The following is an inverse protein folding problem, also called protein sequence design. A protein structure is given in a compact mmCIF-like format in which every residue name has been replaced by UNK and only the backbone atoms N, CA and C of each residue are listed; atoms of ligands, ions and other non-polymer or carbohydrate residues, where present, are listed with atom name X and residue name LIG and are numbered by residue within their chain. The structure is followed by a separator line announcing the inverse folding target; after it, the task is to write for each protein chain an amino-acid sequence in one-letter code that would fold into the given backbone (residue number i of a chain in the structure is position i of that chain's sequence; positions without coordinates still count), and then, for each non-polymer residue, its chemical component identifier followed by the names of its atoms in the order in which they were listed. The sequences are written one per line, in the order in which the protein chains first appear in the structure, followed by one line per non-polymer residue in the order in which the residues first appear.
data_IF_403387367429
#
_entry.id   IF_403387367429
#
_cell.length_a   1.000
_cell.length_b   1.000
_cell.length_c   1.000
_cell.angle_alpha   90.00
_cell.angle_beta   90.00
_cell.angle_gamma   90.00
#
_symmetry.space_group_name_H-M   'P 1'
#
loop_
_entity.id
_entity.type
_entity.pdbx_description
1 polymer ?
#
# COMPACT_ATOMS: atom_id res chain seq x y z
N UNK A 1 21.41 -37.58 52.44
CA UNK A 1 20.65 -37.01 51.58
C UNK A 1 20.32 -35.71 51.18
N UNK A 2 21.47 -34.71 51.51
CA UNK A 2 21.20 -33.05 50.79
C UNK A 2 22.04 -33.36 50.03
N UNK A 3 22.50 -33.81 49.27
CA UNK A 3 23.33 -33.50 47.29
C UNK A 3 22.49 -33.31 46.33
N UNK A 4 21.01 -33.91 46.44
CA UNK A 4 20.24 -34.74 45.17
C UNK A 4 19.18 -33.41 44.99
N UNK A 5 19.59 -32.26 46.00
CA UNK A 5 18.46 -31.09 45.94
C UNK A 5 19.17 -29.94 45.27
N UNK A 6 20.23 -29.95 44.84
CA UNK A 6 21.01 -28.83 44.25
C UNK A 6 20.68 -29.05 42.82
N UNK A 7 20.79 -29.82 42.60
CA UNK A 7 20.36 -29.99 40.75
C UNK A 7 18.98 -29.62 40.23
N UNK A 8 18.29 -29.34 41.09
CA UNK A 8 16.96 -29.44 40.33
C UNK A 8 16.84 -27.70 40.38
N UNK A 9 17.28 -26.81 41.28
CA UNK A 9 16.91 -26.00 41.14
C UNK A 9 18.10 -24.54 40.28
N UNK A 10 18.55 -25.52 39.53
CA UNK A 10 19.54 -24.88 38.37
C UNK A 10 18.80 -25.28 37.23
N UNK A 11 17.79 -25.93 36.89
CA UNK A 11 17.49 -26.29 35.68
C UNK A 11 16.13 -25.48 35.45
N UNK A 12 15.28 -24.55 36.25
CA UNK A 12 14.17 -23.41 36.13
C UNK A 12 14.85 -22.01 35.96
N UNK A 13 15.40 -21.79 35.22
CA UNK A 13 16.13 -20.58 35.30
C UNK A 13 17.10 -20.31 33.88
N UNK A 14 16.75 -21.34 32.62
CA UNK A 14 16.98 -20.54 31.43
C UNK A 14 15.20 -20.51 30.55
N UNK A 15 14.48 -20.02 30.90
CA UNK A 15 13.35 -19.44 29.79
C UNK A 15 14.09 -18.67 29.29
N UNK A 16 14.86 -18.67 28.23
CA UNK A 16 15.30 -17.50 27.26
C UNK A 16 13.79 -16.82 27.05
N UNK A 17 13.38 -16.06 27.09
CA UNK A 17 12.66 -15.15 26.66
C UNK A 17 12.91 -14.81 24.96
N UNK A 18 13.01 -15.70 23.83
CA UNK A 18 13.02 -15.41 22.41
C UNK A 18 11.97 -14.43 22.15
N UNK A 19 12.35 -13.36 22.15
CA UNK A 19 11.35 -12.35 21.56
C UNK A 19 11.82 -12.20 20.45
N UNK A 20 10.48 -12.66 19.87
CA UNK A 20 10.75 -12.43 18.46
C UNK A 20 10.73 -11.46 17.53
N UNK A 21 11.86 -11.27 16.73
CA UNK A 21 12.24 -10.16 16.28
C UNK A 21 11.37 -9.76 15.27
N UNK A 22 10.66 -8.83 15.45
CA UNK A 22 9.54 -8.11 14.41
C UNK A 22 10.01 -8.25 13.07
N UNK A 23 9.85 -8.89 11.94
CA UNK A 23 10.07 -9.19 11.08
C UNK A 23 10.09 -7.75 10.15
N UNK A 24 10.51 -7.08 9.91
CA UNK A 24 10.26 -5.86 9.19
C UNK A 24 9.18 -5.59 7.81
N UNK A 25 8.33 -4.98 7.46
CA UNK A 25 7.75 -5.12 5.94
C UNK A 25 8.46 -5.60 4.91
N UNK A 26 9.75 -5.16 4.53
CA UNK A 26 10.85 -5.63 3.52
C UNK A 26 11.87 -4.88 4.34
N UNK A 27 13.04 -5.72 3.77
CA UNK A 27 14.14 -5.10 3.82
C UNK A 27 14.46 -3.55 3.91
N UNK A 28 14.66 -2.83 4.84
CA UNK A 28 15.40 -1.25 4.52
C UNK A 28 13.71 -0.65 5.35
N UNK A 29 12.98 -0.96 5.42
CA UNK A 29 11.74 -0.41 5.77
C UNK A 29 11.69 0.16 7.60
N UNK A 30 11.60 1.44 7.34
CA UNK A 30 12.07 2.03 8.84
C UNK A 30 10.99 3.01 8.94
N UNK A 31 10.87 4.23 9.81
CA UNK A 31 9.88 4.73 10.62
C UNK A 31 9.19 3.83 11.83
N UNK A 32 7.44 4.69 11.68
CA UNK A 32 6.75 4.21 12.64
C UNK A 32 5.55 2.97 12.21
N UNK A 33 5.67 2.85 10.48
CA UNK A 33 5.24 1.37 9.92
C UNK A 33 6.02 0.57 9.64
N UNK A 34 7.63 0.54 10.46
CA UNK A 34 8.29 -0.80 9.84
C UNK A 34 8.37 -2.02 10.06
N UNK A 35 7.02 -2.73 10.58
CA UNK A 35 6.71 -3.47 10.91
C UNK A 35 5.58 -4.09 10.89
N UNK A 36 4.65 -3.14 10.08
CA UNK A 36 3.14 -3.70 9.05
C UNK A 36 3.83 -4.39 8.33
N UNK A 37 2.63 -5.37 8.05
CA UNK A 37 2.18 -6.66 7.53
C UNK A 37 1.79 -6.96 6.07
N UNK A 38 0.94 -6.12 6.18
CA UNK A 38 0.42 -6.04 4.47
C UNK A 38 -0.18 -7.12 4.40
N UNK A 39 0.15 -7.32 3.05
CA UNK A 39 -0.73 -8.85 2.48
C UNK A 39 0.22 -10.26 2.74
N UNK A 40 1.25 -10.30 4.03
CA UNK A 40 1.54 -11.38 4.10
C UNK A 40 1.19 -12.56 4.61
N UNK A 41 1.48 -14.02 4.20
CA UNK A 41 0.86 -14.75 4.37
C UNK A 41 -0.74 -14.93 3.68
N UNK A 42 -1.34 -13.81 2.74
CA UNK A 42 -2.42 -13.98 2.63
C UNK A 42 -2.38 -14.22 0.58
N UNK A 43 -3.48 -14.33 0.34
CA UNK A 43 -3.66 -14.87 -1.52
C UNK A 43 -2.86 -13.47 -2.26
N UNK A 44 -2.77 -14.25 -3.33
CA UNK A 44 -2.01 -13.26 -4.24
C UNK A 44 -3.08 -12.75 -5.66
N UNK A 45 -3.21 -11.52 -5.92
CA UNK A 45 -4.12 -10.99 -6.93
C UNK A 45 -3.44 -10.15 -8.08
N UNK A 46 -3.52 -10.73 -9.02
CA UNK A 46 -2.45 -10.21 -9.89
C UNK A 46 -3.74 -8.92 -11.15
N UNK A 47 -2.74 -8.30 -11.35
CA UNK A 47 -3.27 -7.51 -12.31
C UNK A 47 -3.01 -7.21 -13.36
N UNK A 48 -3.67 -7.79 -14.64
CA UNK A 48 -3.49 -8.84 -16.07
C UNK A 48 -3.43 -7.24 -16.69
N UNK A 49 -4.43 -6.77 -16.98
CA UNK A 49 -4.65 -5.72 -17.98
C UNK A 49 -4.69 -4.13 -17.44
N UNK A 50 -4.11 -2.86 -18.35
CA UNK A 50 -4.19 -1.52 -17.87
C UNK A 50 -5.50 -1.62 -17.58
N UNK A 51 -6.44 -1.88 -18.15
CA UNK A 51 -8.03 -1.01 -18.47
C UNK A 51 -9.00 -0.92 -17.07
N UNK A 52 -9.53 0.32 -16.70
CA UNK A 52 -10.12 0.63 -15.68
C UNK A 52 -11.26 0.56 -15.73
N UNK A 53 -11.79 -0.45 -17.08
CA UNK A 53 -13.14 -0.24 -16.95
C UNK A 53 -14.25 -0.30 -15.99
N UNK A 54 -15.84 0.55 -15.41
CA UNK A 54 -16.60 0.07 -14.52
C UNK A 54 -17.75 -0.64 -14.96
N UNK A 55 -18.17 -1.51 -14.46
CA UNK A 55 -19.41 -2.31 -14.74
C UNK A 55 -20.59 -1.09 -14.50
N UNK A 56 -21.97 -1.02 -14.48
CA UNK A 56 -22.93 -0.52 -14.30
C UNK A 56 -23.56 -0.02 -12.91
N UNK A 57 -22.44 -0.71 -11.74
CA UNK A 57 -23.00 -1.01 -10.06
C UNK A 57 -21.48 -0.03 -10.14
N UNK A 58 -20.49 0.76 -10.77
CA UNK A 58 -18.96 1.15 -10.09
C UNK A 58 -17.96 0.27 -10.04
N UNK A 59 -18.99 -1.04 -10.43
CA UNK A 59 -17.32 -2.18 -9.92
C UNK A 59 -16.29 -2.60 -11.18
N UNK A 60 -14.86 -2.44 -10.99
CA UNK A 60 -14.31 -2.72 -11.54
C UNK A 60 -13.99 -4.23 -12.36
N UNK A 61 -13.70 -3.87 -13.73
CA UNK A 61 -13.47 -5.56 -13.94
C UNK A 61 -12.12 -6.42 -13.77
N UNK A 62 -12.46 -7.36 -13.83
CA UNK A 62 -11.65 -8.66 -13.66
C UNK A 62 -10.31 -8.68 -14.17
N UNK A 63 -9.26 -8.54 -13.07
CA UNK A 63 -7.58 -8.55 -13.82
C UNK A 63 -7.46 -7.00 -13.76
N UNK A 64 -8.64 -6.06 -13.45
CA UNK A 64 -8.22 -4.51 -13.35
C UNK A 64 -7.11 -4.46 -11.89
N UNK A 65 -6.72 -3.11 -11.92
CA UNK A 65 -5.67 -2.82 -10.32
C UNK A 65 -7.33 -2.00 -9.58
N UNK A 66 -8.72 -1.40 -10.27
CA UNK A 66 -9.67 -1.17 -9.40
C UNK A 66 -10.33 -2.21 -8.84
N UNK A 67 -10.57 -3.66 -9.73
CA UNK A 67 -10.85 -4.26 -8.96
C UNK A 67 -10.29 -5.35 -8.32
N UNK A 68 -9.16 -5.59 -7.98
CA UNK A 68 -8.39 -6.05 -7.10
C UNK A 68 -8.27 -5.41 -6.00
N UNK A 69 -8.55 -3.89 -5.64
CA UNK A 69 -8.11 -2.99 -4.15
C UNK A 69 -9.58 -2.43 -4.54
N UNK A 70 -11.29 -2.74 -4.56
CA UNK A 70 -12.42 -3.35 -4.31
C UNK A 70 -12.57 -4.30 -4.28
N UNK A 71 -11.86 -5.43 -3.99
CA UNK A 71 -12.56 -6.72 -3.32
C UNK A 71 -13.09 -6.24 -2.09
N UNK A 72 -13.97 -7.27 -1.82
CA UNK A 72 -14.32 -7.44 -0.26
C UNK A 72 -14.26 -8.29 0.53
N UNK A 73 -13.96 -7.85 1.93
CA UNK A 73 -13.33 -8.58 3.35
C UNK A 73 -12.06 -7.88 3.58
N UNK A 74 -11.39 -8.78 4.79
CA UNK A 74 -10.13 -7.72 4.63
C UNK A 74 -9.11 -8.99 5.19
N UNK A 75 -9.28 -10.14 4.44
CA UNK A 75 -8.42 -11.27 4.35
C UNK A 75 -6.97 -10.50 3.73
N UNK A 76 -5.75 -10.79 4.24
CA UNK A 76 -4.43 -10.37 3.82
C UNK A 76 -4.41 -10.72 2.24
N UNK A 77 -3.93 -9.53 1.07
CA UNK A 77 -3.70 -9.86 -0.50
C UNK A 77 -2.77 -8.88 -0.28
N UNK A 78 -2.25 -9.53 -1.81
CA UNK A 78 -1.09 -9.14 -2.44
C UNK A 78 -1.23 -8.76 -3.53
N UNK A 79 -1.08 -7.45 -4.21
CA UNK A 79 -1.72 -7.31 -5.56
C UNK A 79 0.25 -7.17 -5.87
N UNK A 80 -0.21 -7.87 -6.68
CA UNK A 80 0.76 -7.84 -8.20
C UNK A 80 0.32 -8.08 -9.42
N UNK A 81 1.57 -7.42 -10.35
CA UNK A 81 1.34 -6.94 -11.93
C UNK A 81 1.83 -8.02 -12.57
N UNK A 82 0.83 -8.71 -13.71
CA UNK A 82 1.36 -9.43 -15.05
C UNK A 82 1.57 -8.27 -16.07
N UNK A 83 1.22 -6.95 -16.02
CA UNK A 83 1.00 -6.28 -17.17
C UNK A 83 2.45 -4.83 -16.56
N UNK A 84 2.43 -4.15 -17.50
CA UNK A 84 3.11 -2.80 -17.06
C UNK A 84 2.89 -1.54 -18.14
N UNK A 85 2.72 -0.22 -17.46
CA UNK A 85 2.45 0.72 -18.08
C UNK A 85 1.29 1.84 -17.93
N UNK A 86 0.84 2.65 -18.52
CA UNK A 86 -0.20 3.41 -17.53
C UNK A 86 -2.07 2.86 -17.86
N UNK A 87 -2.46 2.98 -16.36
CA UNK A 87 -4.03 2.79 -15.76
C UNK A 87 -4.38 3.70 -16.25
N UNK A 88 -4.99 4.29 -16.95
CA UNK A 88 -5.89 5.66 -17.48
C UNK A 88 -7.58 5.59 -16.01
N UNK A 89 -7.24 5.81 -15.28
CA UNK A 89 -8.68 5.56 -14.31
C UNK A 89 -10.08 6.35 -14.66
N UNK A 90 -10.96 5.72 -14.63
CA UNK A 90 -12.44 6.21 -14.85
C UNK A 90 -12.80 6.75 -13.51
N UNK A 91 -12.16 7.11 -12.53
CA UNK A 91 -12.48 7.14 -11.24
C UNK A 91 -11.89 7.27 -10.31
N UNK A 92 -11.90 7.75 -9.26
CA UNK A 92 -11.11 7.46 -8.20
C UNK A 92 -11.22 6.47 -7.34
N UNK A 93 -10.06 5.68 -7.08
CA UNK A 93 -10.49 4.49 -6.79
C UNK A 93 -10.61 4.63 -5.07
N UNK A 94 -11.97 3.83 -4.04
CA UNK A 94 -11.77 4.69 -3.21
C UNK A 94 -11.64 2.82 -2.34
N UNK A 95 -10.22 2.50 -1.49
CA UNK A 95 -9.75 1.45 -1.05
C UNK A 95 -10.19 1.52 0.76
N UNK A 96 -10.99 1.04 1.30
CA UNK A 96 -11.26 1.02 2.66
C UNK A 96 -10.92 -0.61 3.34
N UNK A 97 -10.49 -1.21 2.34
CA UNK A 97 -9.74 -2.69 3.12
C UNK A 97 -8.57 -2.26 3.29
N UNK A 98 -8.21 -3.18 4.42
CA UNK A 98 -6.97 -3.65 5.14
C UNK A 98 -6.15 -4.72 5.11
N UNK A 99 -5.11 -4.72 5.35
CA UNK A 99 -4.12 -5.97 5.12
C UNK A 99 -3.61 -6.25 4.08
N UNK A 100 -3.33 -4.91 2.94
CA UNK A 100 -2.84 -4.77 1.74
C UNK A 100 -1.05 -4.62 1.24
N UNK A 101 -0.56 -5.48 0.51
CA UNK A 101 0.71 -5.51 0.15
C UNK A 101 0.45 -4.83 -1.69
N UNK A 102 0.79 -3.81 -2.24
CA UNK A 102 0.77 -3.16 -3.48
C UNK A 102 2.07 -3.93 -3.73
N UNK A 103 2.56 -4.37 -4.79
CA UNK A 103 3.83 -4.86 -5.11
C UNK A 103 3.90 -4.30 -6.44
N UNK A 104 4.54 -3.34 -6.68
CA UNK A 104 4.67 -2.47 -8.00
C UNK A 104 5.93 -2.47 -8.94
N UNK A 105 6.62 -3.23 -8.12
CA UNK A 105 7.79 -4.00 -8.81
C UNK A 105 7.75 -5.20 -9.77
N UNK A 106 6.35 -5.99 -9.64
CA UNK A 106 6.25 -7.08 -10.18
C UNK A 106 6.26 -6.63 -11.52
N UNK A 107 5.48 -5.40 -11.90
CA UNK A 107 5.13 -4.93 -13.03
C UNK A 107 6.12 -4.98 -13.84
N UNK A 108 5.59 -5.18 -15.29
CA UNK A 108 6.45 -5.66 -16.29
C UNK A 108 7.04 -4.21 -17.34
N UNK A 109 8.32 -4.32 -17.89
CA UNK A 109 8.83 -3.18 -18.73
C UNK A 109 8.64 -2.16 -17.43
N UNK A 110 8.68 -1.36 -18.15
CA UNK A 110 9.02 0.56 -17.02
C UNK A 110 7.71 0.79 -15.85
N UNK A 111 7.59 -0.50 -15.36
CA UNK A 111 6.56 -0.43 -14.63
C UNK A 111 5.39 0.30 -14.26
N UNK A 112 4.58 0.36 -13.29
CA UNK A 112 2.81 0.70 -13.73
C UNK A 112 3.13 2.61 -13.41
N UNK A 113 1.83 2.74 -14.30
CA UNK A 113 1.90 4.21 -13.95
C UNK A 113 0.25 4.44 -13.82
N UNK A 114 -0.73 5.34 -12.72
CA UNK A 114 -1.85 5.58 -13.00
C UNK A 114 -2.15 7.18 -13.08
N UNK A 115 -2.82 7.18 -14.11
CA UNK A 115 -3.35 8.65 -14.85
C UNK A 115 -4.90 9.07 -14.41
N UNK A 116 -5.45 10.34 -14.35
CA UNK A 116 -6.50 10.47 -14.55
C UNK A 116 -6.80 11.07 -13.26
N UNK A 117 -7.09 10.21 -12.67
CA UNK A 117 -7.69 10.27 -10.85
C UNK A 117 -6.66 9.72 -9.64
N UNK A 118 -6.96 9.89 -8.42
CA UNK A 118 -6.32 9.43 -7.31
C UNK A 118 -6.71 7.89 -6.97
N UNK A 119 -5.78 7.64 -6.00
CA UNK A 119 -6.14 6.76 -4.88
C UNK A 119 -6.46 6.93 -3.81
N UNK A 120 -7.64 6.23 -3.22
CA UNK A 120 -7.59 6.69 -1.64
C UNK A 120 -7.57 5.43 -1.18
N UNK A 121 -6.94 5.63 0.13
CA UNK A 121 -6.85 4.28 1.38
C UNK A 121 -7.43 5.06 2.70
N UNK A 122 -8.16 3.98 3.01
CA UNK A 122 -8.83 4.05 4.59
C UNK A 122 -9.15 3.33 5.67
N UNK A 123 -8.00 2.19 5.18
CA UNK A 123 -7.85 1.31 6.00
C UNK A 123 -6.86 0.65 6.69
N UNK A 124 -5.79 -0.24 6.97
CA UNK A 124 -5.43 -0.34 8.00
C UNK A 124 -3.81 -1.66 7.55
N UNK A 125 -3.05 -1.63 7.81
CA UNK A 125 -1.76 -2.62 7.90
C UNK A 125 -1.48 -2.66 6.34
N UNK A 126 -0.98 -1.52 5.55
CA UNK A 126 -0.79 -1.46 3.90
C UNK A 126 0.25 -0.87 3.87
N UNK A 127 0.75 -1.72 2.83
CA UNK A 127 2.48 -1.44 2.05
C UNK A 127 1.98 -1.41 0.87
N UNK A 128 2.81 0.13 0.50
CA UNK A 128 2.52 0.38 -1.24
C UNK A 128 4.06 0.69 -1.58
N UNK A 129 4.49 -0.24 -2.84
CA UNK A 129 5.35 0.33 -3.02
C UNK A 129 5.79 0.02 -4.46
N UNK A 130 6.76 1.26 -5.33
CA UNK A 130 6.87 1.30 -6.74
C UNK A 130 6.20 1.53 -7.89
N UNK A 131 5.06 2.26 -7.03
CA UNK A 131 3.75 2.87 -7.20
C UNK A 131 4.22 4.26 -8.75
N UNK A 132 4.00 4.28 -9.23
CA UNK A 132 3.77 6.35 -9.99
C UNK A 132 2.04 6.38 -10.07
N UNK A 133 2.23 7.90 -9.65
CA UNK A 133 0.70 8.06 -9.91
C UNK A 133 0.28 10.00 -10.49
N UNK A 134 0.21 9.69 -11.80
CA UNK A 134 0.07 11.18 -12.36
C UNK A 134 -1.46 12.00 -12.84
N UNK A 135 -2.12 12.54 -11.66
CA UNK A 135 -3.62 12.71 -12.13
C UNK A 135 -3.74 13.58 -12.96
N UNK A 136 -2.70 14.88 -13.42
CA UNK A 136 -2.98 15.46 -14.62
C UNK A 136 -4.48 16.56 -14.01
N UNK A 137 -4.97 16.90 -15.07
CA UNK A 137 -5.74 18.36 -15.24
C UNK A 137 -6.71 17.80 -16.41
N UNK A 138 -6.46 16.49 -17.42
CA UNK A 138 -7.34 16.69 -18.30
C UNK A 138 -8.78 16.30 -18.30
N UNK A 139 -8.91 15.95 -16.85
CA UNK A 139 -10.36 15.26 -16.47
C UNK A 139 -11.14 16.25 -15.92
N UNK A 140 -10.79 17.56 -16.05
CA UNK A 140 -10.72 18.91 -14.93
C UNK A 140 -11.33 18.73 -13.46
N UNK A 141 -10.51 17.39 -12.32
CA UNK A 141 -10.77 17.11 -11.18
C UNK A 141 -9.50 17.69 -10.55
N UNK A 142 -9.99 17.71 -9.16
CA UNK A 142 -8.75 18.48 -8.40
C UNK A 142 -8.23 17.50 -7.10
N UNK A 143 -8.48 15.93 -7.72
CA UNK A 143 -8.05 14.88 -7.02
C UNK A 143 -6.40 14.85 -6.48
N UNK A 144 -6.09 14.83 -5.32
CA UNK A 144 -4.85 14.19 -5.16
C UNK A 144 -4.18 12.99 -5.49
N UNK A 145 -3.29 12.73 -5.71
CA UNK A 145 -2.29 11.46 -6.38
C UNK A 145 -2.68 10.49 -5.60
N UNK A 146 -2.66 10.67 -3.83
CA UNK A 146 -2.37 9.55 -3.19
C UNK A 146 -3.21 10.27 -2.13
N UNK A 147 -4.34 9.76 -1.35
CA UNK A 147 -5.06 10.58 -0.06
C UNK A 147 -5.20 8.65 0.58
N UNK A 148 -4.52 8.92 1.90
CA UNK A 148 -4.90 8.03 2.98
C UNK A 148 -5.30 8.97 4.11
N UNK A 149 -6.50 8.62 4.34
CA UNK A 149 -7.26 9.20 5.73
C UNK A 149 -7.88 8.40 6.60
N UNK A 150 -8.17 8.59 7.89
CA UNK A 150 -8.85 7.86 8.73
C UNK A 150 -8.34 6.54 8.53
N UNK A 151 -6.80 6.14 8.38
CA UNK A 151 -6.07 4.94 8.55
C UNK A 151 -5.32 4.62 9.80
N UNK A 152 -4.43 3.68 9.60
CA UNK A 152 -3.20 3.11 10.61
C UNK A 152 -2.31 2.00 10.16
N UNK A 153 -1.27 2.18 10.57
CA UNK A 153 -0.75 1.09 9.88
C UNK A 153 0.00 1.12 8.38
N UNK A 154 0.88 2.44 8.14
CA UNK A 154 1.22 2.05 5.93
C UNK A 154 2.04 2.52 6.09
N UNK A 155 2.91 2.11 4.46
CA UNK A 155 4.25 2.62 4.43
C UNK A 155 4.08 2.38 3.14
N UNK A 156 4.08 3.69 2.73
CA UNK A 156 4.52 4.15 1.62
C UNK A 156 5.81 4.36 0.55
N UNK A 157 6.27 3.35 0.22
CA UNK A 157 8.10 3.62 -0.05
C UNK A 157 8.36 3.08 -1.62
N UNK A 158 9.36 4.05 -1.89
CA UNK A 158 9.67 4.17 -3.85
C UNK A 158 8.41 4.57 -4.93
N UNK A 159 7.68 4.94 -4.15
CA UNK A 159 6.50 5.58 -5.10
C UNK A 159 6.87 7.52 -5.53
N UNK A 160 6.34 7.39 -7.01
CA UNK A 160 6.55 8.65 -7.20
C UNK A 160 5.06 9.29 -7.50
N UNK A 161 4.73 10.95 -7.35
CA UNK A 161 2.80 11.26 -7.28
C UNK A 161 3.87 12.72 -7.74
N UNK A 162 2.99 12.94 -8.51
CA UNK A 162 3.04 14.31 -9.54
C UNK A 162 2.02 14.68 -10.08
N UNK A 163 2.17 15.90 -10.75
CA UNK A 163 0.45 16.55 -11.21
C UNK A 163 -0.82 16.25 -11.04
N UNK A 164 -0.51 15.98 -9.52
CA UNK A 164 -2.49 16.87 -9.18
C UNK A 164 -2.73 18.54 -9.34
N UNK A 165 -3.61 18.50 -9.10
CA UNK A 165 -3.83 19.95 -9.12
C UNK A 165 -4.30 20.53 -7.69
N UNK A 166 -4.26 20.04 -6.58
CA UNK A 166 -4.54 20.47 -5.68
C UNK A 166 -2.89 19.77 -4.37
N UNK A 167 -3.37 19.08 -4.01
CA UNK A 167 -2.00 17.95 -2.92
C UNK A 167 -1.76 17.06 -4.02
N UNK A 168 -0.39 16.71 -4.45
CA UNK A 168 0.21 15.17 -4.68
C UNK A 168 -0.61 14.31 -3.80
N UNK A 169 0.15 14.64 -2.65
CA UNK A 169 -0.18 13.70 -1.48
C UNK A 169 -0.84 13.95 -0.15
N UNK A 170 -2.08 13.55 0.25
CA UNK A 170 -2.77 13.71 1.61
C UNK A 170 -2.57 12.87 2.40
N UNK A 171 -1.92 12.98 3.83
CA UNK A 171 -1.72 11.83 4.52
C UNK A 171 -2.54 12.64 5.90
N UNK A 172 -3.68 12.51 6.04
CA UNK A 172 -4.46 13.19 7.41
C UNK A 172 -5.72 12.32 8.31
N UNK A 173 -5.54 12.45 9.60
CA UNK A 173 -6.12 11.76 10.35
C UNK A 173 -6.18 10.12 10.24
N UNK A 174 -4.66 10.19 10.43
CA UNK A 174 -4.07 8.44 10.47
C UNK A 174 -2.90 8.70 12.07
N UNK A 175 -2.57 7.27 12.11
CA UNK A 175 -1.68 6.70 13.00
C UNK A 175 -1.14 5.75 12.42
N UNK A 176 0.70 6.37 12.98
CA UNK A 176 1.71 5.22 12.40
C UNK A 176 2.41 5.17 11.12
N UNK A 177 2.21 6.07 10.18
CA UNK A 177 2.32 5.61 9.11
C UNK A 177 4.16 6.36 8.39
N UNK A 178 4.73 5.72 7.76
CA UNK A 178 5.80 6.06 7.04
C UNK A 178 5.49 6.21 5.58
N UNK A 179 6.44 7.27 5.03
CA UNK A 179 6.33 7.94 3.45
C UNK A 179 8.07 7.89 3.65
N UNK A 180 8.66 6.67 3.24
CA UNK A 180 10.00 6.88 2.85
C UNK A 180 10.49 6.57 0.90
N UNK A 181 11.54 7.20 0.69
CA UNK A 181 12.33 7.13 -0.60
C UNK A 181 11.03 7.24 -1.72
N UNK A 182 10.11 8.34 -1.19
CA UNK A 182 9.15 8.95 -2.20
C UNK A 182 9.15 9.94 -3.10
N UNK A 183 9.23 10.30 -4.40
CA UNK A 183 8.89 11.53 -4.86
C UNK A 183 7.80 11.82 -4.90
N UNK A 184 7.40 12.99 -4.23
CA UNK A 184 6.80 14.27 -4.47
C UNK A 184 7.06 15.40 -5.08
N UNK A 185 6.23 15.51 -6.48
CA UNK A 185 7.36 16.41 -7.46
C UNK A 185 6.03 17.35 -7.56
N UNK A 186 5.79 18.56 -8.73
CA UNK A 186 5.64 19.15 -8.98
C UNK A 186 4.04 19.19 -9.23
N UNK A 187 3.44 20.20 -8.45
CA UNK A 187 1.96 20.32 -8.30
C UNK A 187 1.89 20.84 -9.68
N UNK A 188 0.51 20.60 -9.97
CA UNK A 188 -0.05 21.60 -11.35
C UNK A 188 -0.43 23.58 -10.76
N UNK A 189 0.59 23.98 -11.17
CA UNK A 189 0.19 25.46 -10.60
C UNK A 189 -0.67 26.36 -11.25
N UNK A 190 -1.01 26.21 -12.70
CA UNK A 190 -1.95 26.86 -13.34
C UNK A 190 -2.65 25.79 -14.41
N UNK A 191 -3.50 25.40 -13.29
CA UNK A 191 -4.68 24.22 -14.13
C UNK A 191 -6.50 24.89 -13.09
N UNK A 192 -7.12 23.77 -12.80
CA UNK A 192 -8.30 23.98 -12.76
C UNK A 192 -8.61 24.30 -10.90
N UNK A 193 -7.57 25.17 -10.12
CA UNK A 193 -8.07 25.60 -8.66
C UNK A 193 -7.20 26.76 -8.91
#
# INVERSE_FOLDING_TARGET
MLKILFGFIILFFLSYNIKAQQIPAFPGAEGYAKYVTGGRGGRVIYVTHLKDNIDKFGAGYKGSLRAALETSGNDPIIIMFQCGGVINLMGTINCSRSNITIAGHTALGQGICVKGYGIKFSGQNIIIRYLRVRVGDEIMQNDPALTFSNGKNAIIDHCSFSWSVEENVNITDVDSVTFQWCINSESLYSSTH
#
